data_IF_989498632065
#
_entry.id   IF_989498632065
#
_cell.length_a   1.000
_cell.length_b   1.000
_cell.length_c   1.000
_cell.angle_alpha   90.00
_cell.angle_beta   90.00
_cell.angle_gamma   90.00
#
_symmetry.space_group_name_H-M   'P 1'
#
loop_
_entity.id
_entity.type
_entity.pdbx_description
1 polymer ?
#
# COMPACT_ATOMS: atom_id res chain seq x y z
N UNK A 1 -3.22 -9.44 15.47
CA UNK A 1 -2.57 -10.86 15.05
C UNK A 1 -3.62 -11.30 13.95
N UNK A 2 -3.06 -11.79 12.74
CA UNK A 2 -3.90 -12.45 11.51
C UNK A 2 -5.13 -13.24 12.33
N UNK A 3 -5.99 -12.98 12.21
CA UNK A 3 -7.47 -14.08 12.38
C UNK A 3 -7.38 -14.30 11.31
N UNK A 4 -7.09 -16.00 11.68
CA UNK A 4 -7.15 -16.82 10.35
C UNK A 4 -8.72 -17.83 10.05
N UNK A 5 -9.20 -17.48 11.55
CA UNK A 5 -10.79 -18.34 11.75
C UNK A 5 -11.67 -17.34 11.38
N UNK A 6 -11.58 -16.33 10.77
CA UNK A 6 -12.68 -15.46 10.84
C UNK A 6 -13.67 -15.92 9.65
N UNK A 7 -15.12 -15.86 9.54
CA UNK A 7 -15.57 -16.13 8.55
C UNK A 7 -15.49 -15.62 6.85
N UNK A 8 -15.21 -16.86 6.06
CA UNK A 8 -14.31 -16.46 4.82
C UNK A 8 -15.50 -15.40 4.10
N UNK A 9 -14.85 -14.38 2.94
CA UNK A 9 -15.61 -13.45 2.38
C UNK A 9 -16.54 -14.15 1.16
N UNK A 10 -18.23 -13.76 1.07
CA UNK A 10 -19.05 -14.33 0.31
C UNK A 10 -17.92 -14.51 -1.08
N UNK A 11 -18.14 -15.43 -1.20
CA UNK A 11 -17.66 -15.41 -2.64
C UNK A 11 -15.93 -16.33 -2.92
N UNK A 12 -15.65 -15.55 -1.73
CA UNK A 12 -14.24 -16.43 -1.46
C UNK A 12 -13.56 -17.57 -0.70
N UNK A 13 -12.76 -17.90 -0.63
CA UNK A 13 -12.41 -19.59 0.20
C UNK A 13 -11.82 -19.06 1.40
N UNK A 14 -11.19 -17.53 1.93
CA UNK A 14 -10.30 -17.31 2.45
C UNK A 14 -11.10 -16.12 3.40
N UNK A 15 -10.65 -15.77 4.74
CA UNK A 15 -11.35 -14.96 5.46
C UNK A 15 -10.51 -13.33 4.74
N UNK A 16 -11.54 -12.44 5.11
CA UNK A 16 -10.90 -10.69 4.82
C UNK A 16 -9.82 -10.52 5.27
N UNK A 17 -9.67 -10.73 6.50
CA UNK A 17 -8.48 -10.47 7.33
C UNK A 17 -7.10 -10.84 6.63
N UNK A 18 -6.93 -12.07 5.85
CA UNK A 18 -5.92 -12.49 5.31
C UNK A 18 -6.19 -11.83 3.60
N UNK A 19 -7.29 -11.58 2.95
CA UNK A 19 -6.86 -10.48 2.29
C UNK A 19 -6.35 -9.70 2.03
N UNK A 20 -7.03 -8.66 3.27
CA UNK A 20 -6.51 -7.22 3.72
C UNK A 20 -4.93 -7.21 4.15
N UNK A 21 -4.45 -8.23 4.83
CA UNK A 21 -3.08 -8.67 5.25
C UNK A 21 -2.33 -8.99 3.51
N UNK A 22 -2.72 -9.66 2.52
CA UNK A 22 -1.88 -9.46 1.89
C UNK A 22 -1.72 -8.07 0.90
N UNK A 23 -3.06 -7.86 0.54
CA UNK A 23 -3.33 -6.41 -0.02
C UNK A 23 -2.07 -5.51 0.70
N UNK A 24 -2.05 -5.07 2.25
CA UNK A 24 -1.23 -4.88 3.40
C UNK A 24 0.02 -4.74 2.98
N UNK A 25 0.58 -5.93 3.31
CA UNK A 25 2.36 -6.04 3.18
C UNK A 25 2.31 -5.86 1.48
N UNK A 26 1.87 -6.05 0.79
CA UNK A 26 1.75 -5.92 -0.85
C UNK A 26 2.51 -4.25 -1.12
N UNK A 27 1.48 -3.27 -0.38
CA UNK A 27 1.22 -2.06 -0.66
C UNK A 27 2.34 -1.42 0.17
N UNK A 28 2.71 -1.64 1.77
CA UNK A 28 3.47 -1.63 2.94
C UNK A 28 5.00 -1.55 2.82
N UNK A 29 5.11 -2.76 2.31
CA UNK A 29 6.42 -3.20 1.86
C UNK A 29 6.85 -3.43 0.60
N UNK A 30 8.34 -3.55 0.27
CA UNK A 30 8.92 -3.20 -0.62
C UNK A 30 9.04 -4.83 -1.51
N UNK A 31 7.44 -5.73 -1.60
CA UNK A 31 7.98 -7.18 -1.36
C UNK A 31 7.31 -6.95 -2.60
N UNK A 32 7.93 -8.46 -3.45
CA UNK A 32 7.03 -9.16 -4.89
C UNK A 32 5.74 -9.53 -4.29
N UNK A 33 4.89 -9.32 -5.20
CA UNK A 33 3.61 -10.58 -4.75
C UNK A 33 4.44 -12.17 -4.91
N UNK A 34 5.21 -12.47 -4.91
CA UNK A 34 5.81 -14.05 -4.76
C UNK A 34 6.41 -14.12 -3.39
N UNK A 35 6.79 -13.02 -2.92
CA UNK A 35 7.28 -12.83 -1.95
C UNK A 35 5.50 -12.83 -0.80
N UNK A 36 4.95 -12.50 -1.03
CA UNK A 36 3.75 -12.02 -0.31
C UNK A 36 2.84 -13.34 -0.35
N UNK A 37 2.95 -14.19 -1.67
CA UNK A 37 2.44 -15.92 -1.65
C UNK A 37 3.58 -16.27 -0.50
N UNK A 38 5.09 -16.66 -0.26
CA UNK A 38 6.01 -17.01 0.63
C UNK A 38 5.45 -16.48 2.21
N UNK A 39 5.43 -15.17 2.19
CA UNK A 39 4.86 -14.71 3.20
C UNK A 39 3.46 -15.45 4.07
N UNK A 40 2.58 -15.77 3.40
CA UNK A 40 1.21 -16.38 3.51
C UNK A 40 1.66 -18.19 3.60
N UNK A 41 2.16 -18.53 3.08
CA UNK A 41 2.36 -20.10 3.02
C UNK A 41 3.52 -20.25 4.44
N UNK A 42 4.28 -19.48 4.88
CA UNK A 42 4.98 -19.30 6.13
C UNK A 42 3.80 -19.26 7.36
N UNK A 43 2.64 -19.03 7.07
CA UNK A 43 1.01 -19.11 8.28
C UNK A 43 0.28 -20.03 7.64
N UNK A 44 0.98 -20.95 6.65
CA UNK A 44 -0.05 -21.96 6.68
C UNK A 44 -1.33 -21.94 5.56
N UNK A 45 -0.93 -20.86 4.92
CA UNK A 45 -1.63 -20.40 3.54
C UNK A 45 -0.93 -20.57 2.77
N UNK A 46 -1.91 -21.53 1.72
CA UNK A 46 -1.86 -21.35 0.43
C UNK A 46 -2.32 -20.91 -0.27
N UNK A 47 -1.85 -20.11 -1.06
CA UNK A 47 -2.58 -18.36 -2.24
C UNK A 47 -1.48 -18.74 -3.14
N UNK A 48 -1.92 -18.23 -4.33
CA UNK A 48 -1.04 -18.92 -5.42
C UNK A 48 -0.80 -17.23 -5.80
N UNK A 49 0.26 -16.24 -6.27
CA UNK A 49 0.64 -15.20 -7.02
C UNK A 49 -0.39 -14.59 -7.57
N UNK A 50 -1.04 -15.58 -8.30
CA UNK A 50 -1.80 -15.13 -9.56
C UNK A 50 -3.28 -14.52 -8.58
N UNK A 51 -3.67 -15.45 -7.62
CA UNK A 51 -4.77 -15.14 -6.53
C UNK A 51 -4.50 -13.75 -5.83
N UNK A 52 -2.97 -13.44 -5.24
CA UNK A 52 -3.01 -12.10 -4.69
C UNK A 52 -2.77 -10.96 -5.81
N UNK A 53 -2.28 -11.45 -6.88
CA UNK A 53 -2.65 -10.44 -7.74
C UNK A 53 -3.97 -9.51 -8.43
N UNK A 54 -4.79 -10.31 -8.36
CA UNK A 54 -5.80 -10.26 -8.48
C UNK A 54 -7.05 -9.55 -7.21
N UNK A 55 -6.91 -9.81 -6.02
CA UNK A 55 -7.18 -9.21 -4.40
C UNK A 55 -6.64 -8.26 -4.69
N UNK A 56 -5.06 -7.93 -4.96
CA UNK A 56 -4.26 -6.49 -5.04
C UNK A 56 -5.23 -5.39 -5.89
N UNK A 57 -5.79 -5.94 -7.01
CA UNK A 57 -6.48 -5.16 -8.33
C UNK A 57 -7.84 -5.36 -7.72
N UNK A 58 -8.50 -6.50 -6.98
CA UNK A 58 -9.79 -5.72 -7.01
C UNK A 58 -9.85 -4.98 -5.09
N UNK A 59 -9.37 -5.02 -4.31
CA UNK A 59 -9.28 -4.60 -3.30
C UNK A 59 -8.25 -3.26 -2.86
N UNK A 60 -7.75 -3.52 -3.64
CA UNK A 60 -6.24 -1.44 -3.34
C UNK A 60 -7.37 -0.90 -3.79
N UNK A 61 -7.64 -0.53 -4.36
CA UNK A 61 -9.01 0.62 -4.88
C UNK A 61 -9.72 0.74 -3.82
N UNK A 62 -10.27 -0.12 -2.89
CA UNK A 62 -11.38 -0.33 -2.14
C UNK A 62 -10.70 0.47 -0.95
N UNK A 63 -9.35 0.12 -0.48
CA UNK A 63 -8.58 0.53 0.78
C UNK A 63 -8.27 2.03 0.41
N UNK A 64 -7.88 2.26 -0.83
CA UNK A 64 -7.65 3.68 -1.36
C UNK A 64 -8.79 4.58 -1.03
N UNK A 65 -10.02 4.18 -1.31
CA UNK A 65 -11.31 4.97 -1.26
C UNK A 65 -11.42 4.89 0.67
N UNK A 66 -11.34 4.37 1.23
CA UNK A 66 -11.61 4.31 2.72
C UNK A 66 -10.70 5.25 3.53
N UNK A 67 -9.36 5.04 2.85
CA UNK A 67 -8.37 6.03 3.62
C UNK A 67 -8.58 7.48 3.23
N UNK A 68 -9.36 7.29 1.77
CA UNK A 68 -9.51 9.13 1.35
C UNK A 68 -10.74 9.69 2.32
N UNK A 69 -11.44 8.91 2.52
CA UNK A 69 -12.90 9.28 3.08
C UNK A 69 -12.14 9.14 4.59
N UNK A 70 -11.57 8.74 4.95
CA UNK A 70 -11.52 9.01 6.86
C UNK A 70 -10.65 9.87 7.21
N UNK A 71 -9.52 11.00 6.03
CA UNK A 71 -8.76 11.60 6.25
C UNK A 71 -9.33 13.18 6.60
N UNK A 72 -9.23 13.53 7.42
CA UNK A 72 -8.94 14.95 7.80
C UNK A 72 -9.39 16.00 6.45
N UNK A 73 -10.19 16.91 6.25
CA UNK A 73 -9.64 17.29 5.02
C UNK A 73 -8.60 18.52 5.07
N UNK A 74 -7.58 18.23 3.99
CA UNK A 74 -6.28 18.78 4.17
C UNK A 74 -6.39 20.62 4.54
N UNK A 75 -5.75 20.94 5.43
CA UNK A 75 -5.12 22.04 5.46
C UNK A 75 -4.68 22.72 4.57
N UNK A 76 -5.31 23.82 4.33
CA UNK A 76 -5.02 24.55 3.10
C UNK A 76 -3.51 24.62 2.18
N UNK A 77 -2.58 24.09 2.81
CA UNK A 77 -1.12 24.28 2.75
C UNK A 77 -0.73 22.91 1.74
N UNK A 78 -1.23 22.68 0.38
CA UNK A 78 -0.55 21.58 -0.54
C UNK A 78 0.48 21.78 -0.93
N UNK A 79 1.81 20.58 -0.98
CA UNK A 79 2.84 20.74 -1.65
C UNK A 79 2.40 19.51 -2.38
N UNK A 80 2.92 20.09 -3.69
CA UNK A 80 3.04 18.99 -4.85
C UNK A 80 4.05 18.27 -5.13
N UNK A 81 4.13 17.46 -4.47
CA UNK A 81 5.82 16.50 -4.98
C UNK A 81 5.33 15.62 -6.29
N UNK A 82 6.13 16.54 -7.15
CA UNK A 82 6.01 15.69 -8.73
C UNK A 82 6.62 14.36 -8.83
N UNK A 83 6.07 13.37 -8.98
CA UNK A 83 6.82 12.24 -9.46
C UNK A 83 7.13 11.65 -10.15
N UNK A 84 9.04 11.51 -10.13
CA UNK A 84 9.55 11.36 -11.50
C UNK A 84 9.55 9.72 -11.13
N UNK A 85 8.59 9.20 -12.39
CA UNK A 85 8.60 7.53 -12.84
C UNK A 85 10.01 7.17 -14.25
N UNK A 86 10.08 5.91 -14.24
CA UNK A 86 10.60 5.65 -15.55
C UNK A 86 9.83 4.26 -16.18
N UNK A 87 9.01 4.72 -17.40
CA UNK A 87 8.61 3.98 -17.94
C UNK A 87 9.08 3.20 -19.23
N UNK A 88 9.17 2.06 -19.75
CA UNK A 88 10.14 1.90 -20.67
C UNK A 88 11.58 2.52 -21.08
N UNK A 89 12.10 3.01 -19.30
CA UNK A 89 13.17 3.21 -19.45
C UNK A 89 13.61 4.99 -20.16
N UNK A 90 12.53 5.42 -20.14
CA UNK A 90 12.69 7.02 -20.38
C UNK A 90 12.12 7.55 -18.89
N UNK A 91 12.59 9.05 -18.93
CA UNK A 91 12.24 9.36 -17.63
C UNK A 91 11.27 10.82 -18.18
N UNK A 92 10.65 10.73 -16.83
CA UNK A 92 9.08 11.90 -17.38
C UNK A 92 9.72 13.02 -16.33
N UNK A 93 9.59 14.21 -16.43
CA UNK A 93 10.21 15.04 -15.79
C UNK A 93 10.13 16.65 -16.33
N UNK A 94 8.96 17.29 -15.07
CA UNK A 94 8.49 18.83 -15.71
C UNK A 94 9.82 19.63 -14.76
N UNK A 95 10.86 19.35 -13.86
CA UNK A 95 11.72 20.19 -13.80
C UNK A 95 12.47 19.75 -12.14
N UNK A 96 13.97 20.55 -12.46
CA UNK A 96 15.12 19.58 -11.92
C UNK A 96 15.38 19.59 -10.67
N UNK A 97 14.96 20.98 -9.92
CA UNK A 97 15.50 21.48 -8.78
C UNK A 97 14.87 20.85 -7.77
N UNK A 98 13.16 20.56 -7.98
CA UNK A 98 12.22 19.73 -7.32
C UNK A 98 12.78 18.10 -7.00
N UNK A 99 13.43 18.04 -7.63
CA UNK A 99 13.74 16.46 -7.55
C UNK A 99 14.80 15.62 -6.33
N UNK A 100 15.32 16.73 -6.05
CA UNK A 100 15.74 16.27 -4.71
C UNK A 100 14.68 15.22 -3.21
N UNK A 101 14.02 16.59 -3.31
CA UNK A 101 12.99 16.54 -2.34
C UNK A 101 12.07 15.25 -3.02
N UNK A 102 11.33 15.60 -3.66
CA UNK A 102 10.63 14.16 -4.34
C UNK A 102 11.44 12.90 -4.18
N UNK A 103 12.57 12.97 -4.77
CA UNK A 103 13.49 11.71 -4.69
C UNK A 103 13.62 10.68 -3.05
N UNK A 104 13.71 12.04 -2.56
CA UNK A 104 13.58 11.65 -1.06
C UNK A 104 12.61 10.85 -0.12
N UNK A 105 11.49 11.98 -0.91
CA UNK A 105 9.65 11.54 -0.16
C UNK A 105 9.45 10.26 -0.52
N UNK A 106 9.74 9.89 -1.74
CA UNK A 106 9.36 8.71 -2.99
C UNK A 106 10.63 7.46 -3.45
N UNK A 107 11.96 7.53 -2.31
CA UNK A 107 12.50 6.60 -2.23
C UNK A 107 11.99 4.74 -2.15
N UNK A 108 10.55 5.12 -1.41
CA UNK A 108 10.28 4.10 -1.33
C UNK A 108 9.15 3.49 -2.22
N UNK A 109 8.91 4.15 -3.16
CA UNK A 109 7.90 3.65 -4.67
C UNK A 109 8.65 3.66 -5.35
N UNK A 110 9.80 3.91 -5.28
CA UNK A 110 11.53 3.92 -6.46
C UNK A 110 11.84 2.40 -6.03
N UNK A 111 12.12 1.97 -4.92
CA UNK A 111 12.67 0.81 -4.46
C UNK A 111 11.49 -0.22 -4.95
N UNK A 112 10.50 -0.37 -4.99
CA UNK A 112 9.44 -1.03 -5.09
C UNK A 112 9.46 -0.74 -6.82
N UNK A 113 9.94 0.05 -7.54
CA UNK A 113 9.81 0.17 -8.99
C UNK A 113 10.93 -0.87 -9.57
N UNK A 114 11.92 -0.45 -8.80
CA UNK A 114 13.38 -1.44 -9.33
C UNK A 114 12.95 -3.00 -8.90
N UNK A 115 12.58 -3.18 -7.90
CA UNK A 115 12.16 -4.61 -7.06
C UNK A 115 11.30 -5.26 -8.17
N UNK A 116 10.51 -4.64 -8.85
CA UNK A 116 8.74 -5.03 -9.92
C UNK A 116 9.57 -5.21 -11.42
N UNK A 117 11.05 -4.75 -11.35
CA UNK A 117 11.23 -5.03 -12.89
C UNK A 117 11.16 -3.47 -14.12
N UNK A 118 10.75 -2.59 -13.14
CA UNK A 118 10.01 -1.06 -13.55
C UNK A 118 8.60 -1.31 -13.97
N UNK A 119 7.99 -0.50 -14.18
CA UNK A 119 6.31 -0.33 -14.41
C UNK A 119 6.52 -0.67 -16.04
N UNK A 120 5.71 -1.32 -16.73
CA UNK A 120 5.43 -1.48 -17.95
C UNK A 120 4.55 -0.56 -18.62
N UNK A 121 3.55 0.05 -18.04
CA UNK A 121 2.90 1.62 -18.63
C UNK A 121 2.88 2.04 -17.41
N UNK A 122 2.04 3.68 -18.08
CA UNK A 122 2.07 4.53 -17.43
C UNK A 122 0.58 4.26 -16.62
N UNK A 123 -0.40 3.93 -16.47
CA UNK A 123 -1.71 3.26 -16.57
C UNK A 123 -1.24 2.26 -15.20
N UNK A 124 -0.49 1.40 -15.55
CA UNK A 124 -0.29 0.50 -14.42
C UNK A 124 0.66 1.19 -12.99
N UNK A 125 1.34 2.11 -13.52
CA UNK A 125 2.24 3.00 -12.04
C UNK A 125 1.56 3.47 -11.92
N UNK A 126 0.05 4.15 -11.87
CA UNK A 126 -1.13 5.09 -11.59
C UNK A 126 -1.41 4.29 -10.67
N UNK A 127 -2.45 3.11 -11.13
CA UNK A 127 -2.88 2.24 -10.36
C UNK A 127 -2.22 1.86 -9.29
N UNK A 128 -0.97 1.68 -9.38
CA UNK A 128 -0.37 1.05 -8.03
C UNK A 128 0.15 2.24 -7.01
N UNK A 129 0.29 3.50 -7.42
CA UNK A 129 0.63 4.22 -6.78
C UNK A 129 -0.56 5.01 -5.85
N UNK A 130 -1.81 5.18 -6.45
CA UNK A 130 -2.73 5.27 -5.85
C UNK A 130 -3.32 4.44 -4.79
N UNK A 131 -2.55 3.73 -4.67
CA UNK A 131 -3.36 2.84 -3.50
C UNK A 131 -1.86 2.58 -2.40
N UNK A 132 -0.61 2.70 -3.29
CA UNK A 132 0.45 2.55 -2.51
C UNK A 132 0.80 3.97 -1.64
N UNK A 133 0.60 5.16 -2.05
CA UNK A 133 0.88 6.09 -1.19
C UNK A 133 0.21 6.35 -0.11
N UNK A 134 -1.34 6.15 -0.15
CA UNK A 134 -2.27 6.51 0.32
C UNK A 134 -1.92 5.27 1.79
N UNK A 135 -1.61 4.03 1.28
CA UNK A 135 -1.05 2.92 2.53
C UNK A 135 -0.01 3.35 3.50
N UNK A 136 1.12 3.87 2.87
CA UNK A 136 2.37 4.65 3.08
C UNK A 136 2.06 5.79 3.97
N UNK A 137 0.74 6.24 3.61
CA UNK A 137 0.62 7.65 4.85
C UNK A 137 0.12 7.27 5.51
N UNK A 138 -0.64 6.10 5.69
CA UNK A 138 -1.36 6.17 6.84
C UNK A 138 -0.13 4.54 8.07
N UNK A 139 0.61 3.78 7.11
CA UNK A 139 1.15 3.38 8.41
C UNK A 139 3.06 3.74 8.44
N UNK A 140 3.55 5.02 7.60
CA UNK A 140 4.14 6.00 7.81
C UNK A 140 4.14 6.90 8.46
N UNK A 141 4.03 7.04 9.87
CA UNK A 141 4.03 8.11 10.68
C UNK A 141 5.38 8.89 10.64
N UNK A 142 5.42 10.36 10.91
CA UNK A 142 6.73 11.04 10.77
C UNK A 142 7.29 10.67 12.23
N UNK A 143 8.42 9.54 12.29
CA UNK A 143 8.64 9.09 13.85
C UNK A 143 9.88 10.46 14.10
N UNK A 144 10.30 10.60 13.17
CA UNK A 144 11.41 12.14 13.80
C UNK A 144 10.75 13.20 14.81
N UNK A 145 8.95 13.14 14.52
CA UNK A 145 8.32 13.55 15.37
C UNK A 145 7.73 13.25 16.64
N UNK A 146 8.28 12.57 16.79
CA UNK A 146 6.91 11.26 17.49
C UNK A 146 8.07 10.92 18.77
N UNK A 147 7.84 10.85 19.67
CA UNK A 147 8.24 9.85 21.19
C UNK A 147 7.84 8.71 20.71
N UNK A 148 8.78 7.78 21.35
CA UNK A 148 8.17 6.05 21.32
C UNK A 148 6.71 5.83 21.66
N UNK A 149 6.29 6.38 22.31
CA UNK A 149 4.56 6.14 23.14
C UNK A 149 3.75 6.43 22.20
N UNK A 150 4.15 7.77 21.53
CA UNK A 150 3.00 8.44 20.92
C UNK A 150 3.28 7.52 19.39
N UNK A 151 4.51 7.22 18.64
CA UNK A 151 4.45 6.54 17.80
C UNK A 151 3.92 5.11 17.75
N UNK A 152 4.02 4.15 19.14
CA UNK A 152 3.50 3.10 19.40
C UNK A 152 1.77 3.10 18.92
N UNK A 153 0.94 3.84 19.73
CA UNK A 153 0.11 4.71 19.43
C UNK A 153 -0.52 5.05 18.40
N UNK A 154 0.10 5.90 17.21
CA UNK A 154 0.10 6.18 15.56
C UNK A 154 -0.25 5.37 14.86
N UNK A 155 1.01 3.91 15.44
CA UNK A 155 0.74 2.90 14.48
C UNK A 155 -0.23 1.44 15.19
N UNK A 156 -0.91 1.15 16.09
CA UNK A 156 -1.98 0.91 16.68
C UNK A 156 -3.18 1.60 16.24
N UNK A 157 -3.50 2.75 16.32
CA UNK A 157 -4.58 3.38 15.38
C UNK A 157 -4.01 3.17 13.87
N UNK A 158 -3.22 3.13 13.12
CA UNK A 158 -3.59 2.71 11.64
C UNK A 158 -3.76 1.69 11.50
N UNK A 159 -3.59 0.40 12.49
CA UNK A 159 -3.70 -1.69 12.51
C UNK A 159 -5.10 -1.10 12.64
N UNK A 160 -5.92 -0.37 13.75
CA UNK A 160 -7.48 -0.52 14.09
C UNK A 160 -8.34 -0.06 12.20
N UNK A 161 -8.13 0.91 12.10
CA UNK A 161 -8.63 1.68 10.98
C UNK A 161 -7.87 1.00 9.58
N UNK A 162 -7.29 0.24 9.58
CA UNK A 162 -7.03 -0.79 8.76
C UNK A 162 -8.11 -2.18 8.88
N UNK A 163 -8.08 -2.37 10.12
CA UNK A 163 -9.24 -3.32 10.45
C UNK A 163 -10.56 -2.93 10.05
N UNK A 164 -10.86 -2.27 10.18
CA UNK A 164 -12.24 -1.61 9.85
C UNK A 164 -12.64 -1.29 8.82
N UNK A 165 -11.44 -1.16 7.84
CA UNK A 165 -11.75 -0.93 6.58
C UNK A 165 -11.78 -2.40 5.52
N UNK A 166 -11.23 -3.36 6.23
CA UNK A 166 -11.07 -4.71 6.46
C UNK A 166 -12.04 -5.18 6.16
N UNK A 167 -13.00 -4.99 7.30
CA UNK A 167 -14.49 -5.23 7.37
C UNK A 167 -15.72 -4.46 6.09
N UNK A 168 -15.24 -3.09 6.33
CA UNK A 168 -16.18 -2.70 4.96
C UNK A 168 -16.20 -3.56 3.79
N UNK A 169 -14.67 -4.19 3.52
CA UNK A 169 -14.68 -4.66 1.97
C UNK A 169 -15.33 -5.52 1.36
N UNK A 170 -16.35 -5.51 0.36
CA UNK A 170 -17.02 -6.35 -0.60
C UNK A 170 -16.86 -6.95 -1.57
N UNK A 171 -17.21 -7.85 -1.86
CA UNK A 171 -16.90 -9.26 -3.01
C UNK A 171 -16.91 -8.41 -4.42
#
# INVERSE_FOLDING_TARGET
MIDIEAPPLKGYRLPRSIIAYAVWAYHRFALSLRDVEDLLAGRGVQVSYETIRAWVARFGPQFAACIRRDRPAAADKWHVDEVVISIRGRKHCAHKGLNNRAEASHRHARRREKIMGRFKSPRQAQRFLSVHDKTATLFRPKRHRLTAASYRHARADAFSLWADFAAEITA
#
